data_IF_175410408059
#
_entry.id   IF_175410408059
#
_cell.length_a   1.000
_cell.length_b   1.000
_cell.length_c   1.000
_cell.angle_alpha   90.00
_cell.angle_beta   90.00
_cell.angle_gamma   90.00
#
_symmetry.space_group_name_H-M   'P 1'
#
loop_
_entity.id
_entity.type
_entity.pdbx_description
1 polymer ?
#
# COMPACT_ATOMS: atom_id res chain seq x y z
N UNK A 1 5.75 -1.51 -10.19
CA UNK A 1 6.52 -2.81 -9.55
C UNK A 1 5.44 -3.78 -9.45
N UNK A 2 5.49 -4.55 -10.51
CA UNK A 2 5.06 -5.71 -10.39
C UNK A 2 4.41 -6.49 -8.44
N UNK A 3 3.69 -6.85 -8.25
CA UNK A 3 3.20 -7.55 -7.35
C UNK A 3 4.05 -8.53 -6.78
N UNK A 4 4.88 -9.44 -7.79
CA UNK A 4 5.50 -10.03 -7.38
C UNK A 4 7.37 -9.42 -6.97
N UNK A 5 7.88 -8.38 -7.38
CA UNK A 5 9.15 -8.08 -7.30
C UNK A 5 8.63 -7.32 -5.62
N UNK A 6 7.28 -6.29 -5.42
CA UNK A 6 6.84 -6.26 -4.36
C UNK A 6 7.15 -7.06 -3.16
N UNK A 7 6.69 -8.69 -3.45
CA UNK A 7 6.96 -9.58 -2.68
C UNK A 7 8.55 -10.22 -2.17
N UNK A 8 9.41 -10.22 -3.57
CA UNK A 8 10.77 -10.16 -3.16
C UNK A 8 11.56 -9.21 -2.24
N UNK A 9 10.95 -7.61 -2.39
CA UNK A 9 11.02 -6.66 -1.34
C UNK A 9 10.72 -6.76 -0.68
N UNK A 10 9.93 -7.56 0.05
CA UNK A 10 9.28 -7.65 1.32
C UNK A 10 9.80 -8.52 2.17
N UNK A 11 9.28 -9.92 1.50
CA UNK A 11 9.93 -11.10 1.80
C UNK A 11 11.12 -11.68 2.16
N UNK A 12 11.57 -12.49 2.98
CA UNK A 12 12.41 -12.97 3.13
C UNK A 12 12.59 -14.55 1.83
N UNK A 13 14.14 -14.36 1.15
CA UNK A 13 14.19 -15.31 0.00
C UNK A 13 13.61 -16.85 0.63
N UNK A 14 13.39 -17.43 0.27
CA UNK A 14 12.89 -18.80 0.57
C UNK A 14 11.88 -18.93 1.31
N UNK A 15 11.11 -18.45 1.56
CA UNK A 15 10.02 -18.16 2.52
C UNK A 15 8.51 -17.62 2.26
N UNK A 16 8.65 -17.66 0.91
CA UNK A 16 7.10 -17.30 0.16
C UNK A 16 6.51 -18.64 0.15
N UNK A 17 5.52 -18.45 0.75
CA UNK A 17 4.54 -19.80 0.77
C UNK A 17 2.73 -19.33 0.12
N UNK A 18 2.60 -19.43 -1.47
CA UNK A 18 1.64 -18.68 -2.04
C UNK A 18 0.27 -19.38 -1.51
N UNK A 19 -0.78 -18.64 -1.28
CA UNK A 19 -1.82 -19.12 -1.35
C UNK A 19 -3.38 -19.11 -2.68
N UNK A 20 -3.79 -19.92 -2.72
CA UNK A 20 -5.45 -20.11 -3.71
C UNK A 20 -4.48 -19.50 -4.99
N UNK A 21 -3.50 -20.05 -5.48
CA UNK A 21 -3.13 -19.59 -6.72
C UNK A 21 -3.95 -20.03 -7.64
N UNK A 22 -4.66 -20.97 -7.95
CA UNK A 22 -5.57 -21.46 -9.00
C UNK A 22 -6.97 -20.81 -9.03
N UNK A 23 -7.36 -19.63 -7.93
CA UNK A 23 -8.78 -19.18 -7.90
C UNK A 23 -8.90 -18.24 -9.45
N UNK A 24 -9.63 -18.36 -10.00
CA UNK A 24 -10.08 -17.46 -11.39
C UNK A 24 -10.95 -17.12 -11.12
N UNK A 25 -11.62 -15.17 -11.44
CA UNK A 25 -12.67 -15.32 -12.04
C UNK A 25 -13.80 -15.71 -13.19
N UNK A 26 -15.01 -15.53 -12.72
CA UNK A 26 -15.83 -16.09 -13.19
C UNK A 26 -17.13 -14.77 -13.96
N UNK A 27 -17.93 -15.27 -14.61
CA UNK A 27 -18.46 -14.21 -15.01
C UNK A 27 -20.06 -14.43 -14.71
N UNK A 28 -20.25 -13.86 -13.58
CA UNK A 28 -21.41 -14.16 -12.51
C UNK A 28 -22.35 -13.64 -13.38
N UNK A 29 -22.85 -12.54 -13.93
CA UNK A 29 -23.57 -11.41 -14.22
C UNK A 29 -24.19 -11.42 -16.14
N UNK A 30 -23.05 -12.74 -16.55
CA UNK A 30 -23.16 -12.22 -17.90
C UNK A 30 -22.64 -11.12 -18.74
N UNK A 31 -21.34 -10.31 -18.46
CA UNK A 31 -21.00 -8.84 -18.12
C UNK A 31 -21.56 -9.04 -20.02
N UNK A 32 -22.68 -8.13 -20.37
CA UNK A 32 -22.09 -7.65 -22.01
C UNK A 32 -21.77 -6.62 -22.13
N UNK A 33 -20.47 -6.87 -22.63
CA UNK A 33 -19.83 -5.58 -23.65
C UNK A 33 -19.62 -5.47 -24.94
N UNK A 34 -20.15 -4.43 -25.61
CA UNK A 34 -20.25 -4.18 -27.61
C UNK A 34 -18.55 -4.59 -27.95
N UNK A 35 -17.45 -4.24 -26.80
CA UNK A 35 -16.15 -4.05 -27.11
C UNK A 35 -15.35 -5.76 -27.16
N UNK A 36 -15.17 -6.01 -26.14
CA UNK A 36 -14.82 -7.71 -25.28
C UNK A 36 -15.70 -7.81 -24.68
N UNK A 37 -15.70 -9.67 -24.78
CA UNK A 37 -16.37 -10.18 -23.21
C UNK A 37 -15.26 -10.31 -21.97
N UNK A 38 -16.02 -10.10 -21.41
CA UNK A 38 -15.29 -10.51 -19.72
C UNK A 38 -14.55 -11.42 -19.62
N UNK A 39 -14.95 -12.45 -20.04
CA UNK A 39 -13.83 -13.73 -19.76
C UNK A 39 -12.75 -13.67 -20.72
N UNK A 40 -13.11 -13.29 -21.75
CA UNK A 40 -11.44 -12.60 -22.90
C UNK A 40 -10.88 -11.73 -22.08
N UNK A 41 -11.42 -10.92 -21.55
CA UNK A 41 -10.32 -9.98 -21.39
C UNK A 41 -10.09 -10.22 -20.05
N UNK A 42 -10.40 -11.19 -18.98
CA UNK A 42 -9.73 -11.57 -18.03
C UNK A 42 -8.41 -12.64 -18.11
N UNK A 43 -8.72 -13.81 -19.42
CA UNK A 43 -7.78 -14.64 -20.22
C UNK A 43 -6.91 -13.78 -20.61
N UNK A 44 -6.67 -12.58 -21.30
CA UNK A 44 -5.88 -11.66 -21.80
C UNK A 44 -5.29 -10.97 -20.76
N UNK A 45 -5.62 -10.68 -19.76
CA UNK A 45 -4.43 -10.01 -18.65
C UNK A 45 -3.92 -11.15 -17.98
N UNK A 46 -4.24 -12.10 -17.79
CA UNK A 46 -3.88 -13.67 -17.18
C UNK A 46 -2.65 -13.64 -18.13
N UNK A 47 -2.23 -13.97 -19.50
CA UNK A 47 -1.07 -13.97 -20.50
C UNK A 47 -0.76 -13.07 -20.22
N UNK A 48 -1.27 -11.71 -20.04
CA UNK A 48 -0.07 -10.60 -20.08
C UNK A 48 0.69 -10.44 -18.88
N UNK A 49 0.20 -10.59 -17.41
CA UNK A 49 1.12 -10.46 -16.33
C UNK A 49 0.94 -11.72 -15.53
N UNK A 50 0.82 -12.68 -16.33
CA UNK A 50 1.23 -13.91 -15.49
C UNK A 50 0.38 -14.12 -14.31
N UNK A 51 -0.48 -13.38 -13.81
CA UNK A 51 -1.16 -13.57 -12.67
C UNK A 51 -2.59 -14.11 -12.83
N UNK A 52 -2.99 -14.98 -11.62
CA UNK A 52 -4.24 -15.53 -12.01
C UNK A 52 -5.33 -14.00 -11.88
N UNK A 53 -5.64 -13.54 -10.89
CA UNK A 53 -5.57 -12.48 -10.62
C UNK A 53 -5.76 -11.33 -10.31
N UNK A 54 -6.09 -9.53 -9.38
CA UNK A 54 -5.29 -8.66 -9.31
C UNK A 54 -4.55 -8.64 -7.93
N UNK A 55 -4.33 -10.05 -7.17
CA UNK A 55 -3.56 -9.99 -5.60
C UNK A 55 -3.19 -11.23 -5.73
N UNK A 56 -1.94 -10.90 -5.51
CA UNK A 56 -1.40 -12.17 -4.75
C UNK A 56 -1.37 -11.98 -3.52
N UNK A 57 -1.79 -13.61 -2.61
CA UNK A 57 -1.94 -13.73 -1.50
C UNK A 57 -1.02 -14.48 -0.80
N UNK A 58 -0.18 -14.71 0.64
CA UNK A 58 0.48 -16.02 0.91
C UNK A 58 0.47 -15.55 2.40
N UNK A 59 2.15 -16.37 2.72
CA UNK A 59 3.02 -16.72 4.03
C UNK A 59 4.01 -16.32 3.46
N UNK A 60 4.73 -15.62 4.24
CA UNK A 60 6.41 -15.52 4.10
C UNK A 60 6.63 -14.90 5.35
N UNK A 61 7.83 -14.52 5.67
CA UNK A 61 9.05 -14.34 6.57
C UNK A 61 9.56 -12.68 6.33
N UNK A 62 9.26 -12.14 7.30
CA UNK A 62 10.09 -10.46 7.28
C UNK A 62 10.78 -10.36 9.09
N UNK A 63 12.23 -10.61 7.61
CA UNK A 63 13.23 -10.75 8.51
C UNK A 63 13.08 -11.86 9.84
N UNK A 64 12.89 -12.77 9.64
CA UNK A 64 12.13 -14.25 10.62
C UNK A 64 10.95 -13.89 11.06
N UNK A 65 10.35 -12.56 11.21
CA UNK A 65 8.63 -12.95 11.70
C UNK A 65 8.07 -13.35 10.58
N UNK A 66 6.99 -14.63 10.71
CA UNK A 66 5.77 -14.72 9.88
C UNK A 66 4.93 -14.15 10.09
N UNK A 67 4.43 -13.46 8.57
CA UNK A 67 3.21 -12.38 8.48
C UNK A 67 2.66 -13.21 7.07
N UNK A 68 1.22 -12.62 7.74
CA UNK A 68 0.49 -13.33 6.53
C UNK A 68 0.72 -11.82 5.71
N UNK A 69 0.48 -12.05 4.09
CA UNK A 69 0.81 -10.94 3.27
C UNK A 69 0.02 -11.05 2.05
N UNK A 70 -1.30 -9.85 1.69
CA UNK A 70 -1.34 -9.77 0.59
C UNK A 70 -0.88 -8.88 -0.53
N UNK A 71 -0.54 -8.69 -1.83
CA UNK A 71 -0.38 -8.13 -2.63
C UNK A 71 -0.84 -7.77 -4.10
N UNK A 72 -1.52 -6.34 -3.83
CA UNK A 72 -2.21 -5.91 -5.37
C UNK A 72 -1.19 -5.99 -6.18
N UNK A 73 -2.26 -6.04 -7.85
CA UNK A 73 -1.03 -5.75 -8.70
C UNK A 73 -2.19 -4.67 -9.99
N UNK A 74 -1.88 -3.88 -9.41
CA UNK A 74 -2.43 -2.92 -10.81
C UNK A 74 -2.38 -2.89 -11.91
N UNK A 75 -1.83 -3.75 -12.39
CA UNK A 75 -1.30 -4.07 -14.20
C UNK A 75 -2.87 -5.25 -14.28
N UNK A 76 -2.94 -6.02 -13.73
CA UNK A 76 -4.19 -6.77 -13.65
C UNK A 76 -5.55 -5.69 -13.62
N UNK A 77 -5.83 -5.41 -14.86
CA UNK A 77 -7.06 -4.66 -15.32
C UNK A 77 -7.26 -3.51 -14.01
N UNK A 78 -6.18 -2.86 -13.88
CA UNK A 78 -5.55 -1.96 -13.13
C UNK A 78 -6.15 -2.31 -10.80
N UNK A 79 -5.90 -3.19 -11.12
CA UNK A 79 -5.64 -3.89 -9.78
C UNK A 79 -7.53 -3.51 -8.96
N UNK A 80 -8.23 -3.93 -9.75
CA UNK A 80 -9.79 -3.35 -9.43
C UNK A 80 -10.10 -4.77 -8.40
N UNK A 81 -11.27 -4.50 -7.48
CA UNK A 81 -11.28 -5.93 -6.72
C UNK A 81 -12.75 -6.44 -7.30
N UNK A 82 -12.47 -7.36 -7.36
CA UNK A 82 -14.14 -8.12 -7.63
C UNK A 82 -14.11 -9.33 -7.05
N UNK A 83 -14.71 -10.39 -6.86
CA UNK A 83 -14.95 -11.55 -6.15
C UNK A 83 -13.82 -12.43 -5.71
N UNK A 84 -13.00 -12.96 -6.75
CA UNK A 84 -11.73 -13.65 -6.55
C UNK A 84 -10.81 -12.73 -5.74
N UNK A 85 -10.48 -11.20 -5.74
CA UNK A 85 -9.70 -10.71 -4.83
C UNK A 85 -10.56 -10.53 -3.20
N UNK A 86 -11.33 -10.52 -3.68
CA UNK A 86 -12.17 -10.45 -1.94
C UNK A 86 -11.99 -11.47 -1.18
N UNK A 87 -11.91 -12.96 -1.75
CA UNK A 87 -12.37 -14.55 -1.70
C UNK A 87 -10.73 -14.62 -1.26
N UNK A 88 -10.07 -14.24 -1.77
CA UNK A 88 -8.56 -14.35 -1.64
C UNK A 88 -7.47 -13.47 -0.46
N UNK A 89 -8.08 -12.68 -0.33
CA UNK A 89 -7.75 -11.00 0.77
C UNK A 89 -8.83 -11.90 2.06
N UNK A 90 -9.79 -12.01 2.08
CA UNK A 90 -10.92 -13.10 3.45
C UNK A 90 -10.43 -14.39 3.61
N UNK A 91 -9.54 -15.12 2.80
CA UNK A 91 -8.73 -16.24 3.71
C UNK A 91 -7.60 -16.29 4.14
N UNK A 92 -7.00 -15.17 3.53
CA UNK A 92 -5.59 -14.50 4.01
C UNK A 92 -5.61 -14.03 5.71
N UNK A 93 -7.25 -13.20 5.56
CA UNK A 93 -6.96 -12.73 6.92
C UNK A 93 -7.60 -13.41 7.95
N UNK A 94 -8.24 -14.71 7.46
CA UNK A 94 -9.04 -15.91 8.42
C UNK A 94 -7.65 -16.72 8.83
N UNK A 95 -6.63 -17.08 7.80
CA UNK A 95 -5.78 -17.83 8.17
C UNK A 95 -4.63 -16.91 8.94
N UNK A 96 -4.66 -15.88 8.97
CA UNK A 96 -4.04 -15.28 9.39
C UNK A 96 -4.30 -15.15 11.32
N UNK A 97 -5.62 -14.92 11.41
CA UNK A 97 -6.53 -15.04 12.76
C UNK A 97 -6.30 -16.33 12.84
N UNK A 98 -6.24 -17.36 12.40
CA UNK A 98 -6.44 -19.09 12.94
C UNK A 98 -4.60 -19.05 13.36
N UNK A 99 -3.91 -18.80 12.49
CA UNK A 99 -2.33 -18.53 12.72
C UNK A 99 -1.97 -17.69 13.60
N UNK A 100 -2.55 -16.40 14.09
CA UNK A 100 -2.07 -15.78 15.09
C UNK A 100 -0.98 -15.17 14.72
N UNK A 101 -0.55 -14.61 13.44
CA UNK A 101 0.56 -14.25 12.68
C UNK A 101 -0.27 -12.73 12.32
N UNK A 102 0.41 -11.51 12.46
CA UNK A 102 0.48 -10.00 11.88
C UNK A 102 0.40 -10.19 9.94
N UNK A 103 -0.70 -9.05 9.66
CA UNK A 103 -1.11 -9.22 8.42
C UNK A 103 -0.57 -7.92 7.50
N UNK A 104 -0.02 -8.01 6.32
CA UNK A 104 -0.06 -6.91 5.89
C UNK A 104 -0.66 -6.74 4.21
N UNK A 105 -0.94 -5.96 4.27
CA UNK A 105 -2.13 -5.74 2.70
C UNK A 105 -1.63 -4.51 2.24
N UNK A 106 -0.76 -4.95 0.43
CA UNK A 106 0.16 -3.48 -0.40
C UNK A 106 -1.45 -3.44 -0.89
N UNK A 107 -1.88 -2.02 -0.99
CA UNK A 107 -2.71 -1.93 -1.60
C UNK A 107 -2.81 -1.32 -2.96
N UNK A 108 -2.99 -1.30 -4.21
CA UNK A 108 -2.96 -0.57 -5.76
C UNK A 108 -4.30 -0.71 -6.15
N UNK A 109 -5.19 -0.06 -6.48
CA UNK A 109 -6.41 -0.43 -6.80
C UNK A 109 -7.14 0.81 -7.70
N UNK A 110 -7.88 1.15 -9.00
CA UNK A 110 -8.50 1.82 -9.49
C UNK A 110 -10.04 1.93 -8.94
N UNK A 111 -10.25 0.87 -7.77
CA UNK A 111 -12.02 0.58 -7.73
C UNK A 111 -12.27 -0.41 -7.43
N UNK A 112 -13.80 -0.91 -7.62
CA UNK A 112 -14.66 -1.98 -7.61
C UNK A 112 -14.30 -3.00 -9.21
N UNK A 113 -14.43 -3.86 -9.19
CA UNK A 113 -14.21 -4.59 -10.49
C UNK A 113 -16.46 -4.46 -10.95
N UNK A 114 -16.34 -3.50 -11.87
CA UNK A 114 -17.57 -3.24 -12.71
C UNK A 114 -18.61 -4.12 -13.37
N UNK A 115 -17.32 -5.31 -13.69
CA UNK A 115 -17.96 -6.57 -14.79
C UNK A 115 -18.71 -7.49 -13.91
N UNK A 116 -18.51 -7.47 -12.45
CA UNK A 116 -18.89 -8.16 -11.85
C UNK A 116 -20.32 -7.82 -10.28
N UNK A 117 -20.25 -6.39 -10.56
CA UNK A 117 -21.82 -5.36 -10.47
C UNK A 117 -21.37 -5.38 -8.67
N UNK A 118 -22.55 -5.94 -8.08
CA UNK A 118 -22.89 -5.99 -6.84
C UNK A 118 -21.68 -6.08 -5.87
N UNK A 119 -21.35 -7.76 -6.68
CA UNK A 119 -20.25 -8.42 -6.01
C UNK A 119 -18.96 -8.19 -5.64
N UNK A 120 -18.81 -7.06 -6.42
CA UNK A 120 -17.89 -6.59 -6.50
C UNK A 120 -17.70 -5.58 -4.33
N UNK A 121 -19.25 -4.79 -5.01
CA UNK A 121 -19.39 -3.95 -4.06
C UNK A 121 -18.90 -4.68 -2.55
N UNK A 122 -20.26 -5.93 -2.54
CA UNK A 122 -20.09 -6.74 -1.16
C UNK A 122 -18.83 -7.27 -0.63
N UNK A 123 -17.89 -7.25 -1.23
CA UNK A 123 -16.47 -7.51 -1.35
C UNK A 123 -15.61 -6.45 0.43
N UNK A 124 -15.98 -5.05 -0.35
CA UNK A 124 -15.68 -4.38 0.85
C UNK A 124 -16.34 -4.39 2.15
N UNK A 125 -17.04 -4.99 2.50
CA UNK A 125 -18.02 -5.55 2.91
C UNK A 125 -17.65 -6.41 4.01
N UNK A 126 -17.55 -7.72 3.10
CA UNK A 126 -16.71 -9.43 3.55
C UNK A 126 -15.42 -8.84 3.99
N UNK A 127 -14.62 -8.23 3.67
CA UNK A 127 -13.31 -8.04 3.90
C UNK A 127 -13.24 -7.02 5.37
N UNK A 128 -13.96 -6.49 5.23
CA UNK A 128 -14.07 -5.17 6.93
C UNK A 128 -15.07 -6.34 7.61
N UNK A 129 -15.76 -7.48 7.36
CA UNK A 129 -16.21 -8.40 8.67
C UNK A 129 -14.98 -9.36 9.54
N UNK A 130 -14.42 -9.63 8.05
CA UNK A 130 -12.99 -10.98 8.88
C UNK A 130 -11.83 -9.67 9.32
N UNK A 131 -11.81 -8.56 8.93
CA UNK A 131 -10.76 -7.78 9.58
C UNK A 131 -11.48 -7.26 10.76
N UNK A 132 -12.50 -6.95 11.32
CA UNK A 132 -13.43 -6.51 12.44
C UNK A 132 -12.69 -7.65 13.65
N UNK A 133 -13.26 -8.77 13.24
CA UNK A 133 -12.92 -10.13 14.13
C UNK A 133 -11.49 -10.22 13.89
N UNK A 134 -10.58 -10.37 13.47
CA UNK A 134 -8.74 -10.19 13.41
C UNK A 134 -8.59 -9.24 14.12
N UNK A 135 -9.37 -8.08 14.01
CA UNK A 135 -8.76 -7.19 15.32
C UNK A 135 -8.93 -6.88 16.60
N UNK A 136 -10.87 -7.14 16.73
CA UNK A 136 -10.98 -6.94 17.78
C UNK A 136 -11.35 -8.37 18.71
N UNK A 137 -11.51 -9.24 17.93
CA UNK A 137 -11.92 -10.36 18.92
C UNK A 137 -9.89 -11.27 18.97
N UNK A 138 -9.51 -11.45 18.26
CA UNK A 138 -8.02 -11.79 17.48
C UNK A 138 -7.13 -10.77 18.60
N UNK A 139 -7.22 -9.34 18.59
CA UNK A 139 -6.63 -8.26 18.64
C UNK A 139 -5.09 -8.69 17.92
N UNK A 140 -5.06 -9.07 16.72
CA UNK A 140 -3.77 -8.96 15.98
C UNK A 140 -3.56 -7.78 15.25
N UNK A 141 -2.23 -7.66 14.66
CA UNK A 141 -1.92 -6.47 14.24
C UNK A 141 -2.02 -6.73 12.39
N UNK A 142 -2.98 -5.13 12.15
CA UNK A 142 -2.99 -5.00 10.75
C UNK A 142 -2.07 -3.86 9.79
N UNK A 143 -1.31 -3.99 9.12
CA UNK A 143 -0.59 -2.96 8.35
C UNK A 143 -1.52 -3.10 6.61
N UNK A 144 -2.21 -1.67 6.62
CA UNK A 144 -2.51 -1.15 5.37
C UNK A 144 -0.93 -0.64 4.69
N UNK A 145 -0.99 -0.89 3.41
CA UNK A 145 0.23 0.06 2.62
C UNK A 145 -0.45 0.72 1.45
N UNK A 146 -0.90 1.93 1.40
CA UNK A 146 -1.30 2.83 0.07
C UNK A 146 -0.42 2.83 -0.94
N UNK A 147 -0.13 2.38 -2.58
CA UNK A 147 0.13 2.89 -3.52
C UNK A 147 -0.49 3.19 -4.11
N UNK A 148 0.46 3.89 -5.06
CA UNK A 148 -0.08 4.70 -6.18
C UNK A 148 -0.66 4.37 -7.56
N UNK A 149 -2.06 3.37 -7.94
CA UNK A 149 -2.65 4.43 -7.29
C UNK A 149 -3.82 3.27 -6.18
N UNK A 150 -4.37 4.11 -5.31
CA UNK A 150 -5.11 3.70 -4.14
C UNK A 150 -6.79 4.35 -4.13
N UNK A 151 -7.37 3.56 -4.86
CA UNK A 151 -8.74 4.28 -4.84
C UNK A 151 -9.80 3.67 -4.84
N UNK A 152 -11.31 4.35 -4.62
CA UNK A 152 -12.65 3.20 -4.45
C UNK A 152 -12.76 2.59 -3.41
N UNK A 153 -13.34 1.71 -3.70
CA UNK A 153 -13.43 0.20 -2.98
C UNK A 153 -12.75 -0.20 -2.18
N UNK A 154 -11.65 -0.10 -2.76
CA UNK A 154 -10.19 -0.12 -1.54
C UNK A 154 -9.79 0.77 -0.71
N UNK A 155 -10.00 1.79 -0.95
CA UNK A 155 -9.78 3.05 -0.04
C UNK A 155 -10.73 3.00 0.96
N UNK A 156 -12.11 2.26 0.60
CA UNK A 156 -13.26 3.00 1.10
C UNK A 156 -13.42 1.57 2.24
N UNK A 157 -12.60 0.75 2.12
CA UNK A 157 -12.64 -0.79 2.90
C UNK A 157 -11.58 -0.92 3.52
N UNK A 158 -10.78 -2.49 2.99
CA UNK A 158 -9.35 -2.79 3.99
C UNK A 158 -8.24 -1.72 3.82
N UNK A 159 -8.12 -1.05 2.90
CA UNK A 159 -7.02 0.24 2.80
C UNK A 159 -7.15 1.32 3.84
N UNK A 160 -8.20 1.69 4.38
CA UNK A 160 -7.75 2.46 5.12
C UNK A 160 -8.67 1.94 6.85
N UNK A 161 -8.95 0.40 7.24
CA UNK A 161 -8.72 -0.23 8.84
C UNK A 161 -7.35 -0.95 9.09
N UNK A 162 -6.66 -0.10 8.02
CA UNK A 162 -4.95 -0.72 9.01
C UNK A 162 -5.11 -0.29 10.80
N UNK A 163 -4.59 -1.02 11.52
CA UNK A 163 -3.61 -0.43 12.48
C UNK A 163 -3.08 0.73 12.33
N UNK A 164 -1.95 0.28 11.77
CA UNK A 164 -1.33 1.54 10.74
C UNK A 164 -1.47 1.04 9.27
N UNK A 165 -1.82 2.54 9.05
CA UNK A 165 -1.79 3.05 7.75
C UNK A 165 -0.56 3.68 6.58
N UNK A 166 0.18 2.97 6.28
CA UNK A 166 1.50 3.71 5.46
C UNK A 166 1.24 4.42 4.06
N UNK A 167 1.41 5.55 3.65
CA UNK A 167 1.49 5.73 2.31
C UNK A 167 2.85 5.53 1.83
N UNK A 168 2.56 5.47 0.39
CA UNK A 168 4.43 5.58 -0.18
C UNK A 168 4.29 7.35 -0.82
N UNK A 169 5.24 7.89 -0.77
CA UNK A 169 5.53 8.76 -1.55
C UNK A 169 5.22 9.02 -2.94
N UNK A 170 4.07 10.43 -3.16
CA UNK A 170 3.39 10.71 -4.61
C UNK A 170 2.52 9.83 -4.63
N UNK A 171 2.19 8.60 -3.59
CA UNK A 171 1.00 8.11 -3.97
C UNK A 171 -0.45 8.43 -4.65
N UNK A 172 -1.09 8.28 -5.43
CA UNK A 172 -2.42 8.59 -5.95
C UNK A 172 -3.41 8.04 -4.94
N UNK A 173 -4.02 8.76 -3.25
CA UNK A 173 -5.36 7.91 -2.81
C UNK A 173 -6.35 8.55 -2.82
N UNK A 174 -6.99 8.10 -3.73
CA UNK A 174 -8.72 8.79 -3.57
C UNK A 174 -9.96 7.85 -3.36
N UNK A 175 -10.67 8.55 -2.60
CA UNK A 175 -12.36 7.59 -2.63
C UNK A 175 -12.77 7.71 -4.30
N UNK A 176 -13.07 9.03 -4.77
CA UNK A 176 -13.68 9.46 -6.24
C UNK A 176 -12.34 9.84 -6.75
N UNK A 177 -11.62 9.46 -8.06
CA UNK A 177 -11.04 9.77 -8.75
C UNK A 177 -11.45 11.29 -9.46
N UNK A 178 -9.90 12.14 -9.63
CA UNK A 178 -10.11 13.48 -10.41
C UNK A 178 -11.40 13.65 -11.32
N UNK A 179 -11.15 13.04 -12.78
CA UNK A 179 -12.05 12.63 -13.53
C UNK A 179 -13.63 13.03 -13.36
N UNK A 180 -13.96 11.81 -12.11
CA UNK A 180 -15.27 12.15 -11.88
C UNK A 180 -15.82 13.30 -10.99
N UNK A 181 -14.75 13.51 -9.96
CA UNK A 181 -15.00 15.25 -9.28
C UNK A 181 -15.61 16.32 -10.06
N UNK A 182 -14.37 16.19 -11.17
CA UNK A 182 -14.64 17.45 -11.91
C UNK A 182 -15.72 17.56 -13.10
N UNK A 183 -16.22 16.24 -13.89
CA UNK A 183 -17.35 15.99 -14.23
C UNK A 183 -18.53 16.42 -13.45
N UNK A 184 -18.45 15.94 -11.68
CA UNK A 184 -19.94 16.02 -11.32
C UNK A 184 -19.96 17.74 -10.92
N UNK A 185 -18.95 18.45 -10.14
CA UNK A 185 -18.60 19.08 -9.88
C UNK A 185 -18.47 20.70 -10.84
N UNK A 186 -18.11 20.34 -11.98
CA UNK A 186 -17.59 21.10 -13.32
C UNK A 186 -16.89 21.94 -12.39
N UNK A 187 -15.49 21.41 -11.87
CA UNK A 187 -14.99 22.69 -10.95
C UNK A 187 -13.16 21.83 -11.32
N UNK A 188 -12.30 22.84 -11.34
CA UNK A 188 -11.02 22.24 -11.15
C UNK A 188 -10.81 21.42 -10.04
N UNK A 189 -9.87 20.15 -10.02
CA UNK A 189 -9.20 19.48 -8.59
C UNK A 189 -8.54 20.16 -8.63
N UNK A 190 -8.16 20.79 -7.31
CA UNK A 190 -6.38 21.53 -7.32
C UNK A 190 -5.73 20.48 -7.66
N UNK A 191 -4.64 20.68 -8.04
CA UNK A 191 -3.34 19.82 -8.50
C UNK A 191 -2.62 19.31 -7.05
N UNK A 192 -2.60 18.20 -7.17
CA UNK A 192 -1.17 17.55 -5.59
C UNK A 192 -2.82 17.73 -4.56
N UNK A 193 -3.90 17.68 -4.35
CA UNK A 193 -4.91 17.28 -3.88
C UNK A 193 -5.67 15.81 -2.95
N UNK A 194 -4.49 15.11 -3.64
CA UNK A 194 -5.24 13.83 -3.96
C UNK A 194 -3.62 13.07 -3.41
N UNK A 195 -2.41 13.76 -3.41
CA UNK A 195 -1.34 13.07 -3.56
C UNK A 195 -1.11 12.91 -1.75
N UNK A 196 -0.34 11.53 -1.74
CA UNK A 196 -0.19 11.48 -0.56
C UNK A 196 0.38 12.23 0.54
N UNK A 197 1.40 13.13 0.30
CA UNK A 197 1.86 14.79 0.75
C UNK A 197 0.67 15.39 1.63
N UNK A 198 -0.09 15.96 0.61
CA UNK A 198 -1.26 16.52 0.68
C UNK A 198 -2.05 15.51 1.97
N UNK A 199 -2.78 14.49 1.87
CA UNK A 199 -3.28 13.87 2.73
C UNK A 199 -2.61 13.74 3.95
N UNK A 200 -1.43 13.67 3.91
CA UNK A 200 -0.97 12.80 5.29
C UNK A 200 -1.13 14.08 6.04
N UNK A 201 -1.04 15.66 5.89
CA UNK A 201 -1.48 16.60 6.39
C UNK A 201 -2.84 17.17 6.76
N UNK A 202 -3.72 16.11 6.33
CA UNK A 202 -4.90 15.92 6.87
C UNK A 202 -5.32 14.82 7.65
N UNK A 203 -4.19 14.20 8.01
CA UNK A 203 -4.63 13.09 9.35
C UNK A 203 -5.42 11.95 8.41
N UNK A 204 -5.01 11.47 7.75
CA UNK A 204 -5.70 10.31 6.59
C UNK A 204 -4.62 9.38 6.49
N UNK A 205 -3.35 8.82 7.05
CA UNK A 205 -2.38 7.98 7.44
C UNK A 205 -1.46 8.34 8.25
N UNK A 206 -0.47 7.12 8.95
CA UNK A 206 0.20 7.28 9.47
C UNK A 206 1.64 7.66 9.71
N UNK A 207 2.26 7.25 8.42
CA UNK A 207 3.66 7.24 7.59
C UNK A 207 3.67 7.40 6.39
N UNK A 208 4.72 8.23 5.74
CA UNK A 208 5.08 8.03 4.40
C UNK A 208 6.75 7.62 4.26
N UNK A 209 6.21 6.27 3.87
CA UNK A 209 7.39 5.36 3.68
C UNK A 209 8.02 5.26 2.68
N UNK A 210 9.48 5.78 2.39
CA UNK A 210 9.80 5.31 0.62
C UNK A 210 9.69 3.79 0.69
N UNK A 211 9.86 3.18 -0.29
CA UNK A 211 9.64 1.35 -0.80
C UNK A 211 11.00 0.79 -0.40
N UNK A 212 12.04 0.99 -0.92
CA UNK A 212 13.39 0.73 0.00
C UNK A 212 13.51 0.54 1.03
N UNK A 213 12.58 1.72 2.19
CA UNK A 213 12.69 1.50 3.55
C UNK A 213 11.83 0.56 4.47
N UNK A 214 10.34 0.56 3.18
CA UNK A 214 9.34 -0.48 3.58
C UNK A 214 9.79 -1.66 4.70
N UNK A 215 10.56 -2.78 3.83
CA UNK A 215 11.41 -4.03 4.78
C UNK A 215 11.57 -3.92 6.22
N UNK A 216 12.68 -2.48 6.37
CA UNK A 216 12.95 -2.35 7.36
C UNK A 216 12.31 -1.82 8.35
N UNK A 217 11.01 -0.80 8.16
CA UNK A 217 9.99 -0.41 8.99
C UNK A 217 9.42 -1.16 9.24
N UNK A 218 8.72 -2.15 8.85
CA UNK A 218 7.92 -3.09 8.74
C UNK A 218 8.27 -4.24 9.59
N UNK A 219 9.23 -4.62 9.99
CA UNK A 219 10.48 -5.43 10.56
C UNK A 219 10.70 -4.67 11.89
N UNK A 220 10.56 -3.73 11.92
CA UNK A 220 11.13 -2.79 13.40
C UNK A 220 10.47 -3.76 14.80
N UNK A 221 11.70 -3.82 15.06
CA UNK A 221 11.88 -4.58 16.56
C UNK A 221 12.62 -4.34 17.92
N UNK A 222 11.77 -3.69 18.52
CA UNK A 222 12.33 -3.95 20.64
C UNK A 222 13.51 -2.68 20.46
N UNK A 223 13.23 -1.89 20.49
CA UNK A 223 14.06 -0.48 21.39
C UNK A 223 14.30 0.86 20.51
N UNK A 224 14.12 2.33 21.42
CA UNK A 224 15.02 3.10 21.28
C UNK A 224 15.01 3.80 19.74
N UNK A 225 14.48 4.14 19.65
CA UNK A 225 14.51 5.68 18.17
C UNK A 225 13.48 5.71 17.40
N UNK A 226 13.47 7.07 16.78
CA UNK A 226 12.38 7.64 16.45
C UNK A 226 11.79 8.11 15.41
N UNK A 227 10.62 7.66 14.61
CA UNK A 227 10.25 7.58 13.19
C UNK A 227 9.24 9.02 13.49
N UNK A 228 9.66 10.11 12.65
CA UNK A 228 8.86 11.06 12.49
C UNK A 228 7.96 11.18 11.75
N UNK A 229 6.49 11.39 12.00
CA UNK A 229 5.48 11.17 11.09
C UNK A 229 5.78 11.45 9.51
N UNK A 230 6.63 12.96 9.25
CA UNK A 230 6.75 13.60 8.33
C UNK A 230 8.02 12.58 7.73
N UNK A 231 8.58 12.63 7.86
CA UNK A 231 10.25 11.17 7.45
C UNK A 231 10.97 12.50 7.44
N UNK A 232 11.00 13.63 7.80
CA UNK A 232 11.96 14.90 7.80
C UNK A 232 13.13 14.48 8.78
N UNK A 233 13.10 13.68 10.09
CA UNK A 233 13.80 13.89 10.78
C UNK A 233 13.59 12.23 11.28
N UNK A 234 13.73 11.00 10.06
CA UNK A 234 14.29 9.99 10.20
C UNK A 234 15.51 9.53 10.46
N UNK A 235 15.86 9.43 11.27
CA UNK A 235 17.08 9.22 11.41
C UNK A 235 17.83 7.52 10.61
N UNK A 236 16.98 7.20 9.87
CA UNK A 236 16.67 6.14 8.82
C UNK A 236 17.71 6.03 7.67
N UNK A 237 18.61 7.16 7.51
CA UNK A 237 19.20 7.29 6.41
C UNK A 237 20.19 6.27 5.82
N UNK A 238 19.61 5.81 5.04
CA UNK A 238 20.81 4.87 4.61
C UNK A 238 21.48 5.21 3.57
N UNK A 239 22.86 5.74 3.30
CA UNK A 239 23.72 6.19 2.68
C UNK A 239 24.22 5.37 1.59
N UNK A 240 23.86 5.66 0.39
CA UNK A 240 23.73 5.27 -1.19
C UNK A 240 24.96 5.09 -1.65
N UNK A 241 25.66 4.52 -2.25
CA UNK A 241 27.14 5.08 -3.42
C UNK A 241 26.69 5.79 -4.22
N UNK A 242 27.60 7.55 -4.11
CA UNK A 242 27.16 8.26 -4.93
C UNK A 242 28.07 8.16 -6.54
N UNK A 243 28.71 7.13 -6.41
CA UNK A 243 29.51 6.36 -7.98
C UNK A 243 29.31 4.99 -7.96
N UNK A 244 29.54 4.54 -9.10
CA UNK A 244 30.13 2.59 -9.31
C UNK A 244 31.54 2.90 -9.55
N UNK A 245 32.03 1.36 -8.20
CA UNK A 245 33.57 1.78 -8.61
C UNK A 245 34.07 0.20 -7.66
N UNK A 246 35.27 1.09 -7.42
CA UNK A 246 35.88 -0.04 -5.97
C UNK A 246 36.21 0.09 -4.48
N UNK A 247 35.58 0.31 -3.51
CA UNK A 247 36.08 0.76 -2.25
C UNK A 247 37.28 0.57 -2.34
N UNK A 248 38.10 2.27 -2.09
CA UNK A 248 39.64 2.20 -1.96
C UNK A 248 39.92 1.73 -0.59
N UNK A 249 39.48 2.47 0.12
CA UNK A 249 39.19 3.06 1.75
C UNK A 249 38.53 3.37 2.31
N UNK A 250 38.33 2.94 4.01
CA UNK A 250 37.23 3.80 4.58
C UNK A 250 37.95 3.92 5.91
N UNK A 251 37.55 4.92 5.81
CA UNK A 251 38.31 6.18 7.18
C UNK A 251 37.35 6.07 8.42
N UNK A 252 37.12 5.66 9.77
CA UNK A 252 36.53 6.10 10.84
C UNK A 252 36.82 7.04 11.51
N UNK A 253 35.61 8.22 11.25
CA UNK A 253 35.89 9.42 12.18
C UNK A 253 35.77 9.43 13.53
N UNK A 254 36.44 10.48 14.45
CA UNK A 254 36.90 10.11 16.20
C UNK A 254 35.23 10.33 16.68
N UNK A 255 34.01 10.98 15.81
CA UNK A 255 32.62 10.73 16.30
C UNK A 255 31.82 9.60 16.13
N UNK A 256 32.31 8.80 15.16
CA UNK A 256 31.88 7.60 15.24
C UNK A 256 31.24 6.57 13.75
N UNK A 257 31.45 8.20 13.01
CA UNK A 257 31.01 8.52 11.33
C UNK A 257 32.23 7.63 10.01
N UNK A 258 31.83 7.28 8.98
CA UNK A 258 32.95 6.87 8.07
C UNK A 258 33.10 7.61 7.19
N UNK A 259 34.37 7.83 6.51
CA UNK A 259 34.65 8.48 5.17
C UNK A 259 35.09 7.21 3.94
N UNK A 260 34.23 6.88 3.00
CA UNK A 260 34.83 6.06 2.27
C UNK A 260 35.21 6.55 0.75
N UNK A 261 36.31 6.10 0.44
CA UNK A 261 36.90 6.48 -0.78
C UNK A 261 37.13 5.19 -1.87
N UNK A 262 35.69 5.75 -2.90
CA UNK A 262 35.31 5.17 -3.97
C UNK A 262 36.23 5.40 -5.47
N UNK A 263 37.24 4.55 -5.90
CA UNK A 263 37.26 4.37 -7.13
C UNK A 263 36.20 4.43 -8.36
N UNK A 264 36.11 5.56 -8.77
CA UNK A 264 34.99 5.78 -10.20
C UNK A 264 35.46 4.65 -11.11
N UNK A 265 34.22 3.78 -11.55
CA UNK A 265 34.99 2.86 -13.01
C UNK A 265 35.04 3.49 -14.20
N UNK A 266 34.56 4.55 -14.59
CA UNK A 266 34.35 5.15 -15.34
C UNK A 266 35.72 6.37 -16.23
N UNK A 267 36.02 6.86 -15.00
CA UNK A 267 36.82 7.83 -15.01
C UNK A 267 38.14 8.23 -14.20
N UNK A 268 38.22 6.61 -13.22
CA UNK A 268 38.96 6.18 -12.12
C UNK A 268 39.44 7.80 -11.24
N UNK A 269 38.30 8.80 -11.08
CA UNK A 269 38.68 9.89 -9.61
C UNK A 269 38.17 8.79 -8.64
N UNK A 270 38.95 9.64 -7.77
CA UNK A 270 38.32 8.91 -6.46
C UNK A 270 37.07 10.05 -5.70
N UNK A 271 35.71 9.19 -5.27
CA UNK A 271 35.05 10.22 -4.52
C UNK A 271 34.68 9.88 -3.63
N UNK A 272 34.58 10.75 -2.26
CA UNK A 272 34.62 10.71 -1.12
C UNK A 272 33.35 10.96 -0.49
N UNK A 273 32.51 9.66 -0.06
CA UNK A 273 31.41 9.29 0.42
C UNK A 273 31.78 9.49 2.22
N UNK A 274 31.10 10.82 2.61
CA UNK A 274 30.93 10.92 3.79
C UNK A 274 29.76 10.56 4.28
N UNK A 275 29.87 9.71 5.23
CA UNK A 275 28.95 8.90 6.48
C UNK A 275 28.78 9.61 7.90
N UNK A 276 27.38 9.96 8.57
CA UNK A 276 27.64 10.82 10.12
C UNK A 276 27.53 9.65 10.66
N UNK A 277 27.86 9.75 12.06
CA UNK A 277 27.88 8.69 12.95
C UNK A 277 26.48 7.86 13.65
N UNK A 278 26.57 6.34 13.38
CA UNK A 278 24.88 6.17 13.76
C UNK A 278 24.93 4.94 12.76
N UNK A 279 25.30 4.68 11.67
CA UNK A 279 25.12 3.26 10.62
C UNK A 279 25.92 2.49 10.60
N UNK A 280 25.75 1.25 10.58
CA UNK A 280 26.72 0.15 10.65
C UNK A 280 26.68 -0.11 8.58
N UNK A 281 28.44 -0.55 8.80
CA UNK A 281 28.75 -0.46 7.46
C UNK A 281 28.52 -1.73 6.69
N UNK A 282 27.79 -1.60 5.08
CA UNK A 282 27.61 -3.03 4.46
C UNK A 282 28.84 -3.64 3.84
N UNK A 283 29.69 -2.49 3.10
CA UNK A 283 30.51 -2.29 2.68
C UNK A 283 32.14 -2.87 2.95
N UNK A 284 32.58 -3.38 1.99
CA UNK A 284 34.36 -3.83 2.54
C UNK A 284 35.61 -3.12 1.86
N UNK A 285 36.63 -2.57 2.19
CA UNK A 285 37.80 -2.33 1.28
C UNK A 285 37.99 -3.25 0.24
N UNK A 286 38.42 -3.19 -0.89
CA UNK A 286 38.52 -3.77 -2.34
C UNK A 286 37.19 -4.11 -3.16
N UNK A 287 35.79 -4.32 -2.21
CA UNK A 287 34.67 -4.54 -2.80
C UNK A 287 33.99 -3.43 -4.34
N UNK A 288 33.53 -4.41 -4.55
CA UNK A 288 33.46 -3.70 -6.54
C UNK A 288 31.50 -3.14 -5.77
N UNK A 289 31.31 -1.81 -6.13
CA UNK A 289 30.15 -1.24 -6.00
C UNK A 289 29.05 -0.99 -6.81
N UNK A 290 27.91 -0.74 -6.77
CA UNK A 290 27.33 -0.04 -7.51
C UNK A 290 26.79 1.32 -7.71
N UNK A 291 26.49 1.91 -8.65
CA UNK A 291 25.74 3.29 -8.47
C UNK A 291 24.15 2.81 -7.48
N UNK A 292 24.30 3.75 -6.34
CA UNK A 292 23.06 3.87 -5.80
C UNK A 292 22.72 2.26 -4.73
N UNK A 293 24.10 1.57 -4.56
CA UNK A 293 24.28 0.07 -4.00
C UNK A 293 24.49 1.23 -2.25
N UNK A 294 23.72 0.43 -1.52
CA UNK A 294 23.68 0.81 0.38
C UNK A 294 25.40 0.33 0.68
N UNK A 295 25.76 1.67 0.96
CA UNK A 295 26.98 1.58 1.42
C UNK A 295 26.76 1.32 3.34
N UNK A 296 25.72 1.51 3.90
CA UNK A 296 25.50 1.25 5.43
C UNK A 296 23.88 0.86 5.48
N UNK A 297 24.16 -0.41 6.26
CA UNK A 297 22.72 -0.47 7.13
C UNK A 297 22.52 0.59 8.59
N UNK A 298 21.57 1.12 8.99
CA UNK A 298 21.56 1.63 10.39
C UNK A 298 20.88 0.30 10.92
N UNK A 299 21.65 -0.35 12.55
CA UNK A 299 21.17 -1.03 13.07
C UNK A 299 19.91 -0.28 14.28
N UNK A 300 19.51 0.57 14.23
CA UNK A 300 18.62 1.68 14.74
C UNK A 300 17.75 2.22 14.04
N UNK A 301 17.06 1.14 13.47
CA UNK A 301 15.59 0.93 13.37
C UNK A 301 14.62 0.85 13.81
N UNK A 302 14.80 2.28 15.08
CA UNK A 302 13.59 2.53 15.72
C UNK A 302 11.85 2.91 15.96
N UNK A 303 11.12 2.31 16.39
CA UNK A 303 9.93 1.82 16.66
C UNK A 303 8.99 3.26 16.80
N UNK A 304 7.81 3.28 16.75
CA UNK A 304 7.12 4.27 17.27
C UNK A 304 7.47 4.31 18.68
N UNK A 305 7.78 6.19 19.38
CA UNK A 305 7.78 6.22 20.76
C UNK A 305 8.91 6.02 21.48
N UNK A 306 9.57 7.41 21.61
CA UNK A 306 9.78 7.55 22.64
C UNK A 306 10.18 8.98 23.17
N UNK A 307 9.19 9.62 23.70
CA UNK A 307 8.77 10.42 24.33
C UNK A 307 7.47 10.22 25.48
N UNK A 308 7.67 10.53 26.41
CA UNK A 308 6.26 10.39 27.55
C UNK A 308 5.08 11.45 26.97
N UNK A 309 5.05 11.64 25.66
CA UNK A 309 3.72 12.06 25.36
C UNK A 309 2.88 10.81 24.52
N UNK A 310 1.70 11.06 24.89
CA UNK A 310 0.61 9.76 24.55
C UNK A 310 0.71 10.14 22.54
N UNK A 311 1.45 9.35 22.00
CA UNK A 311 1.17 9.15 20.53
C UNK A 311 -0.20 8.83 20.34
N UNK A 312 -0.98 10.15 20.11
CA UNK A 312 -1.95 9.68 20.00
C UNK A 312 -1.85 9.24 18.16
N UNK A 313 -1.52 8.06 17.78
CA UNK A 313 -1.42 7.67 16.20
C UNK A 313 -2.49 8.31 15.54
N UNK A 314 -3.79 8.29 16.35
CA UNK A 314 -4.76 8.71 15.11
C UNK A 314 -5.37 9.75 15.39
N UNK A 315 -5.25 11.47 14.83
CA UNK A 315 -5.99 12.64 15.07
C UNK A 315 -7.53 12.03 15.25
N UNK A 316 -8.22 12.62 16.57
CA UNK A 316 -9.38 12.58 16.80
C UNK A 316 -10.52 12.97 16.07
N UNK A 317 -9.88 14.16 15.29
CA UNK A 317 -10.72 14.54 14.09
C UNK A 317 -11.10 13.96 12.74
N UNK A 318 -10.05 12.95 12.64
CA UNK A 318 -10.17 11.27 12.11
C UNK A 318 -12.03 10.96 12.12
N UNK A 319 -12.20 10.69 13.29
CA UNK A 319 -13.77 10.28 13.92
C UNK A 319 -14.99 10.79 13.11
N UNK A 320 -14.73 12.81 13.55
CA UNK A 320 -15.67 13.30 13.23
C UNK A 320 -15.71 13.61 11.77
N UNK A 321 -14.30 13.29 10.80
CA UNK A 321 -14.44 13.55 9.12
C UNK A 321 -14.96 12.17 8.99
N UNK A 322 -15.22 11.15 9.32
CA UNK A 322 -15.56 9.74 9.63
C UNK A 322 -17.12 9.65 9.48
N UNK A 323 -17.15 10.14 10.80
CA UNK A 323 -18.91 10.23 10.71
C UNK A 323 -19.16 11.71 9.71
N UNK A 324 -18.91 12.53 9.49
CA UNK A 324 -19.48 13.57 8.58
C UNK A 324 -19.34 12.94 7.16
N UNK A 325 -18.53 12.18 6.86
CA UNK A 325 -18.52 11.53 5.90
C UNK A 325 -19.81 10.16 5.32
N UNK A 326 -19.87 9.65 6.57
CA UNK A 326 -20.82 8.56 6.65
C UNK A 326 -22.60 9.33 6.93
N UNK A 327 -23.04 10.17 7.72
CA UNK A 327 -23.58 11.57 7.46
C UNK A 327 -24.27 12.06 5.46
N UNK A 328 -23.18 12.52 5.21
CA UNK A 328 -23.33 12.61 3.98
C UNK A 328 -23.36 11.70 2.84
N UNK A 329 -22.93 10.10 3.39
CA UNK A 329 -23.18 9.16 2.21
C UNK A 329 -24.68 8.41 2.18
N UNK A 330 -24.74 8.76 3.51
CA UNK A 330 -26.79 8.40 4.02
C UNK A 330 -27.37 9.42 3.10
N UNK A 331 -27.16 11.08 3.20
CA UNK A 331 -28.18 11.86 2.59
C UNK A 331 -27.49 11.72 1.32
N UNK A 332 -26.78 11.33 0.49
CA UNK A 332 -26.78 11.21 -0.76
C UNK A 332 -27.35 10.14 -1.36
N UNK A 333 -27.70 8.79 -0.49
CA UNK A 333 -28.56 7.64 -0.54
C UNK A 333 -29.63 8.06 -0.47
N UNK A 334 -30.18 8.74 0.79
CA UNK A 334 -31.39 9.54 -0.05
C UNK A 334 -32.09 10.13 -0.48
N UNK A 335 -31.12 11.28 -1.54
CA UNK A 335 -31.62 11.63 -2.58
C UNK A 335 -31.64 11.10 -3.87
N UNK A 336 -30.71 10.44 -3.58
CA UNK A 336 -30.56 9.18 -4.93
C UNK A 336 -31.56 8.49 -5.27
N UNK A 337 -32.65 7.88 -3.79
CA UNK A 337 -33.80 7.22 -3.91
C UNK A 337 -34.80 7.90 -4.31
N UNK A 338 -34.69 9.43 -3.63
CA UNK A 338 -35.84 10.29 -3.76
C UNK A 338 -35.96 11.13 -5.45
N UNK A 339 -34.66 10.70 -6.19
CA UNK A 339 -34.24 11.39 -7.25
C UNK A 339 -35.09 10.00 -8.76
N UNK A 340 -34.53 8.85 -8.08
CA UNK A 340 -35.19 7.71 -8.47
C UNK A 340 -36.57 7.62 -8.49
N UNK A 341 -37.23 7.60 -7.61
CA UNK A 341 -38.41 7.77 -7.23
C UNK A 341 -39.34 9.01 -8.09
N UNK A 342 -38.81 10.03 -8.38
CA UNK A 342 -39.26 11.31 -9.28
C UNK A 342 -39.14 10.58 -10.51
N UNK A 343 -38.04 9.44 -10.95
CA UNK A 343 -37.91 9.52 -12.45
C UNK A 343 -38.83 8.25 -12.63
N UNK A 344 -39.05 7.36 -11.81
CA UNK A 344 -39.92 6.70 -11.70
C UNK A 344 -41.37 7.47 -12.05
N UNK A 345 -41.74 8.34 -11.43
CA UNK A 345 -43.29 8.30 -11.36
C UNK A 345 -43.18 9.87 -13.04
N UNK A 346 -42.23 10.27 -13.52
CA UNK A 346 -41.98 10.95 -14.53
C UNK A 346 -42.41 9.48 -15.50
N UNK A 347 -41.42 8.83 -15.73
CA UNK A 347 -42.33 7.75 -16.66
C UNK A 347 -43.26 7.13 -16.79
N UNK A 348 -43.63 6.90 -15.42
CA UNK A 348 -45.28 6.45 -15.33
C UNK A 348 -46.32 7.33 -15.82
N UNK A 349 -45.94 9.06 -15.78
CA UNK A 349 -47.06 10.02 -16.86
C UNK A 349 -47.02 9.85 -17.95
N UNK A 350 -45.28 9.57 -18.68
CA UNK A 350 -45.21 9.54 -20.40
C UNK A 350 -45.98 8.17 -20.16
N UNK A 351 -45.69 6.91 -20.22
CA UNK A 351 -46.71 6.36 -20.45
C UNK A 351 -47.84 6.02 -20.44
N UNK A 352 -48.39 6.84 -19.64
CA UNK A 352 -50.19 6.92 -19.65
C UNK A 352 -50.42 8.32 -20.69
N UNK A 353 -50.23 8.67 -21.68
CA UNK A 353 -50.50 9.35 -22.58
C UNK A 353 -50.35 8.40 -24.37
#
# INVERSE_FOLDING_TARGET
MSSSDRIELLIDPGTWNPMDEGMVSMDPIEFHSEEEAYKDRIDSYQINTGLTEAVQTGIGQLNGIPVAIGVMDFQFMGGSMGSVVGEKITRLIEYAANKLIPLIIVCASGGARMQEGSLSLMQMAKISSVLYDYQSNKKLFYVSILTSPTTGGVTASFGMLGDIIIAEPNAYIAFAGKRVIEQTLNKTVPEGSQAAEFLFHKGLFDPIVPRNLLKGVLSGNRGRGQIYPDGSKSNNTVYNATTAGIVKKIVRKEKGGYEINIADASDGREVVDIIPPGPELLVSEGESIKLDQPLTSNPNVGGFGQGDAEIVLQDPLRVQGLLFFFASVILAQIFLVLKKKQFEKVQLSEMNF
#
